data_IF_779310808918
#
_entry.id   IF_779310808918
#
_cell.length_a   1.000
_cell.length_b   1.000
_cell.length_c   1.000
_cell.angle_alpha   90.00
_cell.angle_beta   90.00
_cell.angle_gamma   90.00
#
_symmetry.space_group_name_H-M   'P 1'
#
loop_
_entity.id
_entity.type
_entity.pdbx_description
1 polymer ?
#
# COMPACT_ATOMS: atom_id res chain seq x y z
N UNK A 1 -2.07 -30.20 19.91
CA UNK A 1 -2.48 -28.83 19.83
C UNK A 1 -3.75 -28.32 18.81
N UNK A 2 -4.87 -29.00 20.23
CA UNK A 2 -6.03 -29.19 19.30
C UNK A 2 -7.14 -27.74 19.72
N UNK A 3 -6.47 -26.70 20.31
CA UNK A 3 -7.18 -25.67 20.31
C UNK A 3 -7.56 -24.97 19.36
N UNK A 4 -7.63 -24.94 18.25
CA UNK A 4 -7.98 -24.25 16.91
C UNK A 4 -9.28 -24.52 16.39
N UNK A 5 -9.83 -25.54 16.77
CA UNK A 5 -11.75 -25.42 16.73
C UNK A 5 -12.87 -25.43 17.86
N UNK A 6 -12.81 -24.12 18.70
CA UNK A 6 -14.22 -23.78 19.41
C UNK A 6 -15.17 -23.41 18.06
N UNK A 7 -16.19 -24.25 17.98
CA UNK A 7 -17.09 -24.29 16.50
C UNK A 7 -17.76 -22.93 16.79
N UNK A 8 -18.63 -22.34 17.99
CA UNK A 8 -19.30 -20.80 18.57
C UNK A 8 -18.24 -19.89 18.24
N UNK A 9 -17.02 -19.87 17.51
CA UNK A 9 -16.06 -18.45 17.12
C UNK A 9 -16.23 -18.41 16.25
N UNK A 10 -16.15 -19.40 14.85
CA UNK A 10 -16.30 -19.62 13.63
C UNK A 10 -17.89 -19.03 13.42
N UNK A 11 -18.92 -19.00 13.81
CA UNK A 11 -20.12 -18.19 13.33
C UNK A 11 -20.05 -16.73 13.34
N UNK A 12 -19.23 -16.14 14.22
CA UNK A 12 -18.60 -14.88 14.43
C UNK A 12 -18.27 -14.74 12.94
N UNK A 13 -17.17 -15.18 12.29
CA UNK A 13 -16.41 -14.55 11.23
C UNK A 13 -16.92 -14.91 9.76
N UNK A 14 -18.12 -16.14 10.07
CA UNK A 14 -18.57 -16.54 8.66
C UNK A 14 -19.34 -14.86 7.43
N UNK A 15 -19.74 -13.96 8.83
CA UNK A 15 -20.29 -12.54 7.77
C UNK A 15 -18.92 -11.29 7.18
N UNK A 16 -17.66 -11.95 7.57
CA UNK A 16 -16.08 -11.75 6.67
C UNK A 16 -16.08 -11.95 5.75
N UNK A 17 -16.06 -13.50 5.53
CA UNK A 17 -15.48 -14.27 4.82
C UNK A 17 -16.41 -15.59 4.28
N UNK A 18 -17.49 -15.19 3.96
CA UNK A 18 -19.20 -15.95 3.40
C UNK A 18 -18.13 -17.19 2.37
N UNK A 19 -17.36 -17.09 1.90
CA UNK A 19 -16.52 -17.98 0.54
C UNK A 19 -15.54 -19.20 1.22
N UNK A 20 -15.05 -18.90 2.70
CA UNK A 20 -14.37 -19.97 3.37
C UNK A 20 -15.01 -21.00 4.84
N UNK A 21 -14.79 -21.40 4.92
CA UNK A 21 -15.16 -22.16 6.45
C UNK A 21 -14.09 -21.66 7.31
N UNK A 22 -13.39 -21.20 7.32
CA UNK A 22 -12.46 -20.93 8.20
C UNK A 22 -11.03 -20.04 8.35
N UNK A 23 -11.25 -19.14 9.26
CA UNK A 23 -10.27 -17.42 9.18
C UNK A 23 -9.25 -17.81 8.23
N UNK A 24 -8.00 -18.89 9.04
CA UNK A 24 -6.73 -19.60 8.03
C UNK A 24 -7.09 -19.84 6.35
N UNK A 25 -8.34 -20.55 5.94
CA UNK A 25 -8.28 -20.75 4.78
C UNK A 25 -8.75 -19.26 4.11
N UNK A 26 -9.52 -18.42 4.59
CA UNK A 26 -9.86 -17.62 4.04
C UNK A 26 -9.01 -16.56 3.75
N UNK A 27 -7.67 -16.35 4.54
CA UNK A 27 -6.67 -15.24 4.69
C UNK A 27 -5.50 -15.78 3.59
N UNK A 28 -5.84 -17.37 3.22
CA UNK A 28 -4.99 -18.39 2.18
C UNK A 28 -5.46 -17.70 1.07
N UNK A 29 -6.81 -17.91 0.74
CA UNK A 29 -7.65 -17.25 -0.75
C UNK A 29 -7.28 -16.19 -1.07
N UNK A 30 -6.97 -15.25 -0.19
CA UNK A 30 -7.41 -13.93 -0.31
C UNK A 30 -5.76 -13.39 -0.76
N UNK A 31 -4.62 -14.30 0.41
CA UNK A 31 -3.17 -13.68 -0.35
C UNK A 31 -2.97 -14.25 -1.73
N UNK A 32 -4.01 -15.71 -1.81
CA UNK A 32 -3.69 -16.04 -3.14
C UNK A 32 -4.41 -15.18 -4.06
N UNK A 33 -5.23 -15.12 -4.19
CA UNK A 33 -5.93 -13.69 -5.38
C UNK A 33 -5.34 -12.26 -5.46
N UNK A 34 -4.74 -12.00 -4.27
CA UNK A 34 -4.24 -10.52 -4.38
C UNK A 34 -2.70 -11.30 -4.73
N UNK A 35 -2.25 -11.92 -4.22
CA UNK A 35 -0.46 -12.62 -5.26
C UNK A 35 -1.13 -12.14 -7.14
N UNK A 36 -1.84 -12.90 -7.05
CA UNK A 36 -1.99 -13.04 -8.80
C UNK A 36 -2.74 -11.99 -9.33
N UNK A 37 -3.29 -10.75 -8.71
CA UNK A 37 -3.75 -9.55 -8.61
C UNK A 37 -2.36 -8.55 -9.21
N UNK A 38 -1.13 -9.27 -7.92
CA UNK A 38 0.12 -8.45 -8.02
C UNK A 38 1.08 -8.80 -9.26
N UNK A 39 0.69 -10.22 -9.23
CA UNK A 39 1.41 -10.43 -10.38
C UNK A 39 1.17 -9.41 -11.67
N UNK A 40 -0.16 -9.98 -12.20
CA UNK A 40 -0.98 -8.78 -13.81
C UNK A 40 -0.70 -7.87 -13.03
N UNK A 41 -0.33 -6.64 -12.34
CA UNK A 41 -0.01 -5.02 -11.95
C UNK A 41 1.44 -5.23 -11.80
N UNK A 42 2.33 -6.01 -11.16
CA UNK A 42 3.88 -5.97 -11.44
C UNK A 42 4.65 -6.14 -12.71
N UNK A 43 3.41 -7.36 -13.56
CA UNK A 43 4.43 -7.91 -14.53
C UNK A 43 4.71 -6.87 -15.61
N UNK A 44 3.26 -6.41 -16.03
CA UNK A 44 3.56 -5.02 -16.85
C UNK A 44 4.69 -3.75 -16.27
N UNK A 45 4.61 -3.04 -15.69
CA UNK A 45 5.37 -2.39 -14.55
C UNK A 45 6.61 -2.62 -14.95
N UNK A 46 7.48 -4.23 -14.65
CA UNK A 46 8.45 -4.16 -15.00
C UNK A 46 8.87 -4.58 -16.13
N UNK A 47 8.13 -5.69 -16.79
CA UNK A 47 8.45 -6.17 -17.74
C UNK A 47 8.14 -5.06 -19.02
N UNK A 48 7.30 -3.99 -19.13
CA UNK A 48 7.48 -3.13 -20.70
C UNK A 48 8.45 -2.13 -20.61
N UNK A 49 8.83 -1.63 -19.15
CA UNK A 49 10.03 -1.10 -19.26
C UNK A 49 11.34 -1.24 -19.56
N UNK A 50 11.39 -2.45 -18.36
CA UNK A 50 12.77 -3.28 -19.28
C UNK A 50 13.00 -3.75 -20.71
N UNK A 51 12.19 -4.36 -21.49
CA UNK A 51 12.06 -4.47 -22.79
C UNK A 51 12.19 -3.33 -23.79
N UNK A 52 11.01 -2.50 -23.26
CA UNK A 52 10.82 -1.30 -24.43
C UNK A 52 12.33 -0.32 -24.47
N UNK A 53 12.63 0.18 -23.24
CA UNK A 53 13.49 1.30 -22.96
C UNK A 53 15.13 0.69 -22.86
N UNK A 54 14.94 -0.42 -22.65
CA UNK A 54 16.22 -0.97 -21.74
C UNK A 54 17.04 -1.82 -22.30
N UNK A 55 16.26 -2.34 -23.35
CA UNK A 55 16.71 -3.85 -24.31
C UNK A 55 17.18 -4.87 -23.20
N UNK A 56 16.71 -5.46 -22.66
CA UNK A 56 17.82 -6.18 -21.68
C UNK A 56 17.61 -7.67 -21.81
N UNK A 57 19.06 -8.36 -21.81
CA UNK A 57 19.08 -9.69 -22.06
C UNK A 57 17.96 -10.38 -21.33
N UNK A 58 17.58 -11.76 -22.22
CA UNK A 58 16.38 -12.54 -21.74
C UNK A 58 16.89 -13.08 -19.87
N UNK A 59 18.21 -13.37 -19.74
CA UNK A 59 19.39 -13.86 -18.37
C UNK A 59 18.86 -12.56 -17.58
N UNK A 60 18.99 -11.43 -17.51
CA UNK A 60 18.75 -10.34 -17.11
C UNK A 60 17.37 -10.12 -16.63
N UNK A 61 16.12 -10.60 -17.40
CA UNK A 61 14.49 -10.54 -16.79
C UNK A 61 14.76 -11.68 -16.11
N UNK A 62 15.43 -12.94 -16.32
CA UNK A 62 14.66 -13.87 -15.36
C UNK A 62 15.24 -13.90 -14.19
N UNK A 63 16.66 -13.54 -14.35
CA UNK A 63 17.92 -13.12 -12.70
C UNK A 63 17.14 -12.22 -12.03
N UNK A 64 17.19 -11.12 -12.41
CA UNK A 64 16.78 -9.86 -11.57
C UNK A 64 15.05 -8.96 -11.87
N UNK A 65 14.72 -9.07 -13.34
CA UNK A 65 13.19 -8.81 -13.49
C UNK A 65 11.65 -9.67 -12.29
N UNK A 66 12.37 -11.04 -12.50
CA UNK A 66 11.02 -11.98 -12.54
C UNK A 66 11.45 -12.13 -10.57
N UNK A 67 12.53 -12.23 -9.71
CA UNK A 67 12.69 -12.41 -8.72
C UNK A 67 11.49 -10.97 -7.89
N UNK A 68 12.44 -9.99 -8.75
CA UNK A 68 11.54 -8.52 -8.39
C UNK A 68 10.06 -8.66 -8.44
N UNK A 69 9.13 -8.72 -9.30
CA UNK A 69 7.65 -8.90 -10.11
C UNK A 69 7.17 -10.04 -8.19
N UNK A 70 8.13 -11.22 -8.14
CA UNK A 70 7.47 -12.15 -7.28
C UNK A 70 7.60 -11.48 -5.62
N UNK A 71 8.54 -11.37 -5.55
CA UNK A 71 8.85 -10.13 -4.19
C UNK A 71 7.41 -9.33 -4.13
N UNK A 72 7.44 -8.41 -4.92
CA UNK A 72 6.74 -7.30 -4.78
C UNK A 72 4.69 -8.31 -4.94
N UNK A 73 4.85 -9.32 -5.55
CA UNK A 73 3.27 -9.39 -5.67
C UNK A 73 3.17 -10.43 -4.52
N UNK A 74 4.43 -11.23 -3.47
CA UNK A 74 4.57 -11.67 -2.56
C UNK A 74 4.23 -10.77 -1.31
N UNK A 75 5.01 -9.38 -1.20
CA UNK A 75 4.49 -8.16 -0.17
C UNK A 75 2.85 -7.88 -0.38
N UNK A 76 2.43 -7.73 -1.39
CA UNK A 76 1.05 -6.94 -1.50
C UNK A 76 0.13 -8.31 -1.48
N UNK A 77 0.32 -9.66 -1.52
CA UNK A 77 -0.35 -10.62 -1.14
C UNK A 77 -0.34 -10.87 0.56
N UNK A 78 0.72 -11.07 0.93
CA UNK A 78 0.94 -11.03 2.42
C UNK A 78 0.68 -9.76 2.88
N UNK A 79 0.41 -8.88 2.90
CA UNK A 79 -0.29 -7.55 3.10
C UNK A 79 -1.46 -8.02 3.54
N UNK A 80 -2.48 -8.27 2.17
CA UNK A 80 -3.90 -9.04 2.27
C UNK A 80 -4.33 -9.79 3.42
N UNK A 81 -3.31 -10.66 3.06
CA UNK A 81 -3.51 -12.07 3.91
C UNK A 81 -3.35 -11.72 5.70
N UNK A 82 -2.56 -11.20 5.95
CA UNK A 82 -2.17 -10.62 7.10
C UNK A 82 -3.05 -9.47 7.39
N UNK A 83 -3.38 -8.89 7.01
CA UNK A 83 -4.77 -7.80 6.95
C UNK A 83 -6.14 -8.70 7.54
N UNK A 84 -6.26 -9.64 6.49
CA UNK A 84 -7.82 -10.48 6.85
C UNK A 84 -7.48 -11.25 7.95
N UNK A 85 -6.25 -11.83 8.00
CA UNK A 85 -6.44 -12.46 9.45
C UNK A 85 -6.13 -11.99 11.05
N UNK A 86 -5.71 -10.95 10.67
CA UNK A 86 -5.30 -9.48 12.02
C UNK A 86 -7.28 -9.54 12.44
N UNK A 87 -8.02 -9.10 11.14
CA UNK A 87 -9.22 -8.46 11.39
C UNK A 87 -9.81 -10.07 11.99
N UNK A 88 -9.55 -11.18 11.88
CA UNK A 88 -9.91 -12.20 12.62
C UNK A 88 -9.48 -12.46 13.90
N UNK A 89 -8.54 -12.35 13.87
CA UNK A 89 -8.05 -12.36 14.99
C UNK A 89 -8.12 -11.35 16.10
N UNK A 90 -8.17 -9.97 16.11
CA UNK A 90 -9.01 -8.49 16.62
C UNK A 90 -10.24 -9.54 17.02
N UNK A 91 -10.96 -9.79 16.43
CA UNK A 91 -12.30 -9.86 16.61
C UNK A 91 -12.49 -11.22 17.65
N UNK A 92 -11.69 -12.15 17.33
CA UNK A 92 -11.45 -13.46 18.67
C UNK A 92 -11.15 -12.76 19.66
N UNK A 93 -10.12 -12.29 20.04
CA UNK A 93 -9.44 -11.64 21.43
C UNK A 93 -10.61 -10.60 21.66
N UNK A 94 -11.01 -9.62 20.91
CA UNK A 94 -11.89 -8.60 21.68
C UNK A 94 -13.56 -8.46 21.81
N UNK A 95 -13.90 -9.82 21.41
CA UNK A 95 -15.15 -10.55 21.12
C UNK A 95 -16.52 -9.65 20.25
N UNK A 96 -16.37 -8.29 19.92
CA UNK A 96 -16.63 -7.09 18.73
C UNK A 96 -16.10 -6.55 18.23
N UNK A 97 -16.80 -5.77 17.21
CA UNK A 97 -16.40 -5.11 15.94
C UNK A 97 -15.82 -3.53 16.46
N UNK A 98 -14.56 -3.41 16.85
CA UNK A 98 -13.98 -2.17 16.38
C UNK A 98 -14.24 -1.27 15.55
N UNK A 99 -14.10 0.75 15.84
CA UNK A 99 -14.59 1.31 14.69
C UNK A 99 -13.17 1.67 13.81
N UNK A 100 -12.08 1.11 15.16
CA UNK A 100 -10.93 1.08 14.62
C UNK A 100 -9.86 -0.03 14.12
N UNK A 101 -10.51 -1.20 13.95
CA UNK A 101 -10.11 -2.66 13.70
C UNK A 101 -9.49 -2.54 12.17
N UNK A 102 -10.00 -1.98 11.35
CA UNK A 102 -9.85 -1.73 9.94
C UNK A 102 -8.28 -1.13 10.32
N UNK A 103 -8.25 -0.23 10.80
CA UNK A 103 -6.81 0.88 10.92
C UNK A 103 -5.54 0.17 11.81
N UNK A 104 -5.94 -0.74 12.67
CA UNK A 104 -5.53 -1.52 13.70
C UNK A 104 -4.53 -2.90 12.81
N UNK A 105 -5.43 -3.34 11.94
CA UNK A 105 -5.47 -4.68 10.94
C UNK A 105 -4.38 -3.78 10.15
N UNK A 106 -4.49 -2.94 9.44
CA UNK A 106 -3.82 -2.32 8.43
C UNK A 106 -2.51 -2.24 8.82
N UNK A 107 -2.74 -1.54 10.21
CA UNK A 107 -0.81 -1.60 10.47
C UNK A 107 -0.28 -2.37 10.79
N UNK A 108 -0.58 -3.60 11.28
CA UNK A 108 0.01 -5.06 11.34
C UNK A 108 0.23 -5.57 9.99
N UNK A 109 -0.56 -5.41 8.92
CA UNK A 109 -0.32 -5.83 8.03
C UNK A 109 1.20 -5.07 7.12
N UNK A 110 0.98 -3.72 7.32
CA UNK A 110 1.93 -3.32 6.95
C UNK A 110 3.43 -3.54 7.62
N UNK A 111 3.30 -3.29 8.78
CA UNK A 111 4.06 -3.54 9.99
C UNK A 111 5.17 -5.05 9.37
N UNK A 112 4.27 -6.15 9.08
CA UNK A 112 4.61 -7.64 8.61
C UNK A 112 5.09 -7.82 7.69
N UNK A 113 4.49 -7.16 6.31
CA UNK A 113 4.54 -7.31 4.94
C UNK A 113 5.65 -6.36 4.44
N UNK A 114 5.69 -5.18 5.04
CA UNK A 114 7.01 -4.56 4.21
C UNK A 114 8.65 -5.08 4.32
N UNK A 115 8.58 -5.77 5.34
CA UNK A 115 10.02 -6.40 5.68
C UNK A 115 10.35 -7.09 4.52
N UNK A 116 9.27 -7.88 3.44
CA UNK A 116 9.24 -8.59 2.35
C UNK A 116 9.73 -7.95 1.32
N UNK A 117 9.24 -6.40 0.76
CA UNK A 117 9.93 -5.69 -0.19
C UNK A 117 10.92 -5.00 -0.30
N UNK A 118 11.92 -4.87 -1.22
CA UNK A 118 12.78 -4.22 -1.21
C UNK A 118 13.33 -2.98 -0.64
N UNK A 119 14.17 -2.67 0.35
CA UNK A 119 14.37 -1.64 0.90
C UNK A 119 14.56 -0.14 0.39
N UNK A 120 14.67 -0.50 -1.37
CA UNK A 120 15.05 0.94 -2.23
C UNK A 120 13.13 1.09 -2.50
N UNK A 121 12.55 0.44 -2.28
CA UNK A 121 11.08 0.68 -2.90
C UNK A 121 10.18 1.23 -1.67
N UNK A 122 10.49 0.72 -0.36
CA UNK A 122 9.43 0.85 0.65
C UNK A 122 9.20 2.07 0.94
N UNK A 123 10.37 3.23 0.91
CA UNK A 123 10.05 4.63 1.45
C UNK A 123 9.29 5.24 0.66
N UNK A 124 8.99 5.24 -1.14
CA UNK A 124 8.07 5.30 -1.99
C UNK A 124 6.40 4.59 -1.54
N UNK A 125 6.75 3.72 -1.57
CA UNK A 125 5.51 3.03 -1.31
C UNK A 125 4.70 3.46 0.25
N UNK A 126 5.73 3.77 0.98
CA UNK A 126 5.10 4.43 2.29
C UNK A 126 4.30 5.22 1.98
N UNK A 127 5.17 6.34 1.01
CA UNK A 127 4.80 7.72 1.21
C UNK A 127 3.55 7.86 -0.21
N UNK A 128 3.30 6.80 -0.77
CA UNK A 128 2.01 6.84 -1.63
C UNK A 128 0.39 5.90 -1.02
N UNK A 129 1.14 4.93 0.23
CA UNK A 129 0.06 4.67 0.69
C UNK A 129 -0.45 5.68 2.15
N UNK A 130 0.47 6.36 3.06
CA UNK A 130 0.25 7.37 3.45
C UNK A 130 -0.42 8.57 3.12
N UNK A 131 -0.51 9.11 1.45
CA UNK A 131 -0.85 9.97 1.01
C UNK A 131 -2.44 9.40 0.69
N UNK A 132 -2.88 8.41 0.33
CA UNK A 132 -3.49 8.04 0.12
C UNK A 132 -4.82 7.67 1.62
N UNK A 133 -4.21 7.37 2.38
CA UNK A 133 -4.43 7.45 3.96
C UNK A 133 -4.88 8.34 4.82
N UNK A 134 -3.63 9.94 4.37
CA UNK A 134 -4.70 10.59 4.78
C UNK A 134 -5.51 11.47 3.77
N UNK A 135 -5.74 10.97 2.75
CA UNK A 135 -7.35 11.54 1.69
C UNK A 135 -8.16 10.74 2.39
N UNK A 136 -8.35 8.81 2.47
CA UNK A 136 -9.02 8.72 3.24
C UNK A 136 -9.65 8.82 4.52
N UNK A 137 -8.70 9.59 5.07
CA UNK A 137 -8.88 9.99 6.45
C UNK A 137 -9.75 11.11 6.41
N UNK A 138 -9.36 12.44 5.80
CA UNK A 138 -9.97 13.55 5.31
C UNK A 138 -11.53 13.45 5.31
N UNK A 139 -11.70 12.52 4.08
CA UNK A 139 -13.28 12.21 4.16
C UNK A 139 -14.14 11.62 4.71
N UNK A 140 -13.42 10.60 5.12
CA UNK A 140 -14.70 10.13 6.68
C UNK A 140 -14.50 11.04 7.67
N UNK A 141 -13.59 12.37 7.73
CA UNK A 141 -13.53 13.44 8.88
C UNK A 141 -14.23 14.49 8.34
N UNK A 142 -14.41 14.76 6.86
CA UNK A 142 -15.43 15.38 5.81
C UNK A 142 -17.10 14.79 6.59
N UNK A 143 -17.19 13.46 6.07
CA UNK A 143 -18.56 12.76 5.66
C UNK A 143 -18.96 13.01 7.63
N UNK A 144 -18.48 12.84 8.49
CA UNK A 144 -18.58 12.85 9.96
C UNK A 144 -18.56 14.23 10.28
N UNK A 145 -18.45 15.62 9.69
CA UNK A 145 -18.64 17.17 9.84
C UNK A 145 -17.42 17.57 10.40
N UNK A 146 -16.81 16.47 10.74
CA UNK A 146 -15.47 17.10 11.67
C UNK A 146 -14.15 17.72 11.22
N UNK A 147 -14.33 18.03 10.06
CA UNK A 147 -13.33 19.41 9.14
C UNK A 147 -14.44 20.16 8.55
N UNK A 148 -14.08 21.44 8.49
CA UNK A 148 -14.36 22.31 7.30
C UNK A 148 -14.44 21.95 6.07
N UNK A 149 -15.66 22.27 5.18
CA UNK A 149 -15.00 22.24 4.02
C UNK A 149 -15.08 23.29 3.03
N UNK A 150 -14.00 24.01 2.79
CA UNK A 150 -13.90 25.44 2.05
C UNK A 150 -13.72 25.15 0.45
N UNK A 151 -14.44 26.04 0.09
CA UNK A 151 -14.52 26.46 -1.62
C UNK A 151 -13.43 25.97 -2.39
N UNK A 152 -12.36 25.60 -3.06
CA UNK A 152 -11.21 25.27 -3.50
C UNK A 152 -10.25 25.34 -2.58
N UNK A 153 -10.72 24.39 -1.18
CA UNK A 153 -9.35 23.53 -0.74
C UNK A 153 -7.94 23.03 -1.22
N UNK A 154 -8.58 22.35 -2.20
CA UNK A 154 -7.48 21.73 -2.80
C UNK A 154 -6.63 22.53 -4.14
N UNK A 155 -6.90 23.93 -4.02
CA UNK A 155 -6.45 24.56 -4.59
C UNK A 155 -5.43 25.37 -3.19
N UNK A 156 -6.47 25.78 -1.90
CA UNK A 156 -5.02 25.81 -1.07
C UNK A 156 -3.97 24.75 -0.61
N UNK A 157 -4.13 23.78 -0.93
CA UNK A 157 -3.62 22.69 -0.70
C UNK A 157 -2.36 22.69 -1.82
N UNK A 158 -2.46 22.80 -3.47
CA UNK A 158 -1.47 22.82 -4.14
C UNK A 158 -1.03 24.18 -4.05
N UNK A 159 -1.33 25.01 -4.04
CA UNK A 159 -0.64 26.46 -3.36
C UNK A 159 0.15 26.17 -2.70
N UNK A 160 0.43 25.76 -1.64
CA UNK A 160 1.22 25.33 -0.54
C UNK A 160 2.03 24.41 -0.74
N UNK A 161 1.55 23.16 -1.29
CA UNK A 161 2.80 22.02 -1.67
C UNK A 161 3.27 22.89 -2.98
N UNK A 162 3.05 23.56 -3.90
CA UNK A 162 3.99 24.31 -4.89
C UNK A 162 5.14 25.21 -4.28
N UNK A 163 4.63 25.73 -3.12
CA UNK A 163 5.46 26.71 -2.46
C UNK A 163 6.32 26.39 -2.23
N UNK A 164 5.95 25.04 -1.07
CA UNK A 164 7.03 24.64 -0.49
C UNK A 164 8.23 23.64 -2.02
N UNK A 165 7.84 23.35 -2.66
CA UNK A 165 8.65 22.60 -3.64
C UNK A 165 9.42 23.39 -4.43
N UNK A 166 8.88 24.53 -4.52
CA UNK A 166 10.15 25.97 -4.78
C UNK A 166 11.04 26.65 -4.36
N UNK A 167 10.45 26.47 -3.06
CA UNK A 167 11.30 26.97 -1.84
C UNK A 167 12.32 26.14 -1.60
N UNK A 168 12.26 24.53 -1.62
CA UNK A 168 13.77 23.76 -1.55
C UNK A 168 14.12 24.42 -2.81
N UNK A 169 13.22 24.29 -4.16
CA UNK A 169 14.13 24.34 -5.27
C UNK A 169 15.24 25.12 -5.60
N UNK A 170 14.77 26.32 -5.21
CA UNK A 170 15.79 27.61 -5.18
C UNK A 170 16.98 27.74 -3.97
N UNK A 171 16.72 27.46 -2.60
CA UNK A 171 17.72 27.10 -1.37
C UNK A 171 18.52 26.26 -1.31
N UNK A 172 17.86 24.89 -1.90
CA UNK A 172 18.10 23.53 -1.09
C UNK A 172 18.21 22.58 -2.36
N UNK A 173 18.54 22.60 -3.60
CA UNK A 173 18.44 21.98 -4.38
C UNK A 173 18.52 20.34 -4.97
N UNK A 174 19.43 19.76 -3.83
CA UNK A 174 20.15 18.71 -3.40
C UNK A 174 19.21 18.04 -2.64
N UNK A 175 18.57 18.49 -2.35
CA UNK A 175 17.17 17.93 -1.01
C UNK A 175 16.34 17.33 -1.92
N UNK A 176 15.89 18.17 -2.89
CA UNK A 176 14.90 17.39 -4.00
C UNK A 176 15.30 16.00 -4.38
N UNK A 177 14.72 15.37 -4.66
CA UNK A 177 14.66 13.95 -5.98
C UNK A 177 15.29 14.21 -6.97
N UNK A 178 16.55 13.46 -7.76
CA UNK A 178 16.48 13.87 -8.91
C UNK A 178 15.76 13.99 -10.06
N UNK A 179 14.33 13.33 -9.92
CA UNK A 179 13.34 13.26 -10.72
C UNK A 179 12.68 14.87 -11.15
N UNK A 180 13.03 15.10 -9.60
CA UNK A 180 11.94 16.27 -9.50
C UNK A 180 12.62 17.53 -10.15
N UNK A 181 14.05 17.57 -9.35
CA UNK A 181 14.93 18.55 -9.40
C UNK A 181 14.87 18.68 -11.33
N UNK A 182 15.43 17.91 -12.06
CA UNK A 182 14.98 17.25 -13.38
C UNK A 182 14.32 18.01 -14.14
N UNK A 183 13.14 18.04 -13.89
CA UNK A 183 11.90 18.27 -13.99
C UNK A 183 11.67 19.97 -13.98
N UNK A 184 11.85 20.40 -12.71
CA UNK A 184 11.85 21.59 -12.50
C UNK A 184 12.72 22.71 -13.17
N UNK A 185 13.86 21.69 -13.36
CA UNK A 185 15.15 23.18 -14.25
C UNK A 185 14.67 22.91 -15.67
N UNK A 186 13.78 21.99 -15.75
CA UNK A 186 13.88 21.92 -17.27
C UNK A 186 12.28 22.93 -17.55
N UNK A 187 11.11 23.32 -16.91
CA UNK A 187 10.06 24.16 -16.86
C UNK A 187 10.98 25.05 -16.45
N UNK A 188 11.40 25.43 -15.08
CA UNK A 188 11.82 26.60 -14.34
C UNK A 188 13.06 27.42 -15.09
N UNK A 189 14.13 26.88 -15.57
CA UNK A 189 14.97 26.25 -16.07
C UNK A 189 16.30 26.49 -14.82
N UNK A 190 17.73 27.03 -14.57
CA UNK A 190 18.91 25.97 -13.74
C UNK A 190 18.80 27.39 -12.83
N UNK A 191 18.81 27.29 -11.86
CA UNK A 191 19.19 28.66 -10.80
C UNK A 191 20.75 28.36 -10.91
#
# INVERSE_FOLDING_TARGET
MTILTKPHQLQNCEKFHPWAKTCTSSASQIWFAVFLAGLKLYAPLFLVPALIFKRKSIQFLVQRTLPEILRSSVFLGTYAGVYAGAICLIRRIVGRDLKSMAAISGFFAGLLSILIEKKSRRSELALYCLNQAIEVVWKMAAARKLVPLFKNGEVLVYMIASSILLYFYQNEPDSLRSNMNGLLKFFIGKN
#
